data_IF_197391637760
#
_entry.id   IF_197391637760
#
_cell.length_a   1.000
_cell.length_b   1.000
_cell.length_c   1.000
_cell.angle_alpha   90.00
_cell.angle_beta   90.00
_cell.angle_gamma   90.00
#
_symmetry.space_group_name_H-M   'P 1'
#
loop_
_entity.id
_entity.type
_entity.pdbx_description
1 polymer ?
#
# COMPACT_ATOMS: atom_id res chain seq x y z
N UNK A 1 16.92 -38.32 -2.38
CA UNK A 1 17.23 -36.73 -2.81
C UNK A 1 16.14 -36.15 -3.05
N UNK A 2 15.47 -35.11 -2.33
CA UNK A 2 14.10 -34.65 -2.81
C UNK A 2 15.01 -33.03 -2.97
N UNK A 3 14.78 -32.46 -4.45
CA UNK A 3 15.17 -30.94 -4.34
C UNK A 3 14.20 -30.18 -3.49
N UNK A 4 14.70 -29.60 -2.47
CA UNK A 4 13.77 -28.07 -1.54
C UNK A 4 13.80 -27.01 -2.83
N UNK A 5 12.74 -27.23 -3.47
CA UNK A 5 12.22 -25.76 -4.60
C UNK A 5 11.46 -25.10 -3.61
N UNK A 6 12.43 -24.12 -3.01
CA UNK A 6 12.12 -22.96 -1.95
C UNK A 6 12.19 -22.04 -2.76
N UNK A 7 11.90 -21.57 -3.69
CA UNK A 7 11.31 -20.55 -4.73
C UNK A 7 10.05 -19.89 -4.33
N UNK A 8 10.37 -19.47 -3.09
CA UNK A 8 9.32 -18.00 -2.43
C UNK A 8 9.87 -16.85 -3.25
N UNK A 9 8.49 -16.84 -4.80
CA UNK A 9 8.77 -15.55 -5.61
C UNK A 9 9.17 -14.13 -4.64
N UNK A 10 10.35 -13.64 -4.99
CA UNK A 10 10.25 -12.65 -4.39
C UNK A 10 9.76 -11.56 -5.04
N UNK A 11 8.24 -11.36 -4.94
CA UNK A 11 7.61 -10.18 -6.03
C UNK A 11 8.18 -9.05 -5.54
N UNK A 12 8.68 -8.75 -6.33
CA UNK A 12 9.35 -6.83 -6.25
C UNK A 12 7.92 -6.61 -5.71
N UNK A 13 7.87 -5.25 -4.56
CA UNK A 13 7.08 -4.78 -4.14
C UNK A 13 6.81 -2.69 -5.26
N UNK A 14 5.90 -2.84 -5.76
CA UNK A 14 6.12 -1.76 -6.56
C UNK A 14 5.50 -0.49 -6.04
N UNK A 15 5.63 0.78 -6.03
CA UNK A 15 5.12 1.62 -5.89
C UNK A 15 3.11 1.72 -6.58
N UNK A 16 2.33 1.92 -5.40
CA UNK A 16 1.19 2.01 -6.64
C UNK A 16 1.02 2.67 -7.62
N UNK A 17 -0.55 2.30 -8.32
CA UNK A 17 -1.07 3.72 -8.97
C UNK A 17 -2.25 3.92 -8.34
N UNK A 18 -2.88 5.34 -8.60
CA UNK A 18 -3.66 6.02 -7.54
C UNK A 18 -5.42 4.73 -8.08
N UNK A 19 -5.30 4.22 -8.56
CA UNK A 19 -6.25 3.23 -8.99
C UNK A 19 -6.16 2.10 -8.05
N UNK A 20 -4.70 1.77 -7.98
CA UNK A 20 -4.52 0.73 -7.07
C UNK A 20 -5.00 1.03 -5.54
N UNK A 21 -4.49 2.24 -4.96
CA UNK A 21 -5.00 2.85 -3.74
C UNK A 21 -6.18 2.54 -3.28
N UNK A 22 -6.96 3.33 -4.63
CA UNK A 22 -8.32 3.41 -4.10
C UNK A 22 -9.53 2.24 -4.07
N UNK A 23 -9.00 0.97 -4.82
CA UNK A 23 -9.10 -0.49 -4.93
C UNK A 23 -8.55 -1.01 -3.66
N UNK A 24 -7.77 -0.87 -3.08
CA UNK A 24 -7.47 -1.04 -1.95
C UNK A 24 -8.15 -0.59 -0.45
N UNK A 25 -8.58 0.60 -0.47
CA UNK A 25 -9.36 1.51 0.51
C UNK A 25 -10.83 1.03 0.43
N UNK A 26 -11.08 0.49 -0.98
CA UNK A 26 -12.52 0.00 -1.08
C UNK A 26 -12.50 -1.35 -0.28
N UNK A 27 -11.63 -2.32 -0.62
CA UNK A 27 -11.93 -3.59 -0.08
C UNK A 27 -11.42 -3.49 1.07
N UNK A 28 -10.80 -3.08 1.56
CA UNK A 28 -10.66 -3.17 3.05
C UNK A 28 -11.78 -2.13 3.99
N UNK A 29 -12.22 -1.08 3.38
CA UNK A 29 -13.53 -0.52 3.72
C UNK A 29 -12.95 0.76 4.69
N UNK A 30 -11.53 1.65 4.17
CA UNK A 30 -11.02 2.13 5.29
C UNK A 30 -11.17 3.76 4.25
N UNK A 31 -11.44 4.43 5.05
CA UNK A 31 -11.63 6.31 3.61
C UNK A 31 -10.00 7.07 4.13
N UNK A 32 -9.83 7.81 3.51
CA UNK A 32 -8.56 8.25 3.18
C UNK A 32 -8.26 9.06 4.45
N UNK A 33 -8.62 9.56 5.60
CA UNK A 33 -8.37 9.88 6.91
C UNK A 33 -7.62 9.02 7.69
N UNK A 34 -8.34 7.68 7.83
CA UNK A 34 -7.42 6.69 8.45
C UNK A 34 -6.54 6.27 7.88
N UNK A 35 -6.75 6.24 6.59
CA UNK A 35 -5.25 5.91 5.72
C UNK A 35 -4.29 6.86 6.28
N UNK A 36 -4.57 8.09 6.43
CA UNK A 36 -3.43 9.34 6.77
C UNK A 36 -3.28 9.28 8.43
N UNK A 37 -3.98 8.75 8.63
CA UNK A 37 -3.49 8.30 10.48
C UNK A 37 -2.71 7.33 10.48
N UNK A 38 -3.12 5.98 9.99
CA UNK A 38 -1.85 4.58 9.74
C UNK A 38 -0.54 5.33 9.23
N UNK A 39 -0.54 6.13 8.19
CA UNK A 39 1.12 6.16 7.91
C UNK A 39 1.30 7.54 8.63
N UNK A 40 0.57 8.58 9.40
CA UNK A 40 0.87 9.50 10.18
C UNK A 40 1.28 10.80 8.92
N UNK A 41 0.54 10.83 7.99
CA UNK A 41 0.53 12.28 7.01
C UNK A 41 -0.45 12.84 6.76
N UNK A 42 -0.86 13.94 6.56
CA UNK A 42 -1.72 14.93 6.14
C UNK A 42 -2.75 13.96 5.54
N UNK A 43 -4.11 14.78 5.52
CA UNK A 43 -5.17 13.67 4.38
C UNK A 43 -5.41 14.27 3.23
N UNK A 44 -4.34 15.33 2.82
CA UNK A 44 -4.64 15.93 1.55
C UNK A 44 -3.25 15.36 1.28
N UNK A 45 -2.03 14.53 1.65
CA UNK A 45 -1.38 13.98 0.48
C UNK A 45 -1.71 12.63 0.01
N UNK A 46 -2.84 11.75 0.99
CA UNK A 46 -3.64 10.79 0.81
C UNK A 46 -4.75 11.46 -0.51
N UNK A 47 -5.33 12.87 -0.39
CA UNK A 47 -6.06 12.88 -1.38
C UNK A 47 -5.02 13.13 -2.92
N UNK A 48 -3.72 13.59 -3.02
CA UNK A 48 -2.92 14.14 -3.76
C UNK A 48 -2.44 12.80 -4.45
N UNK A 49 -2.30 11.46 -3.71
CA UNK A 49 -1.69 10.58 -3.62
C UNK A 49 -2.97 9.37 -4.80
N UNK A 50 -4.19 9.74 -4.31
CA UNK A 50 -5.43 8.66 -4.61
C UNK A 50 -6.40 10.03 -5.96
N UNK A 51 -5.56 10.72 -6.24
CA UNK A 51 -5.96 11.26 -7.32
C UNK A 51 -6.00 10.90 -8.65
N UNK A 52 -6.84 11.10 -9.34
CA UNK A 52 -6.61 10.33 -11.16
C UNK A 52 -5.41 11.23 -11.88
N UNK A 53 -4.53 10.40 -12.20
CA UNK A 53 -3.30 11.04 -12.76
C UNK A 53 -2.91 12.07 -13.53
N UNK A 54 -4.44 11.77 -14.59
CA UNK A 54 -4.49 13.21 -15.36
C UNK A 54 -4.54 14.35 -14.98
N UNK A 55 -4.47 15.05 -13.02
CA UNK A 55 -5.06 15.73 -12.72
C UNK A 55 -3.53 16.88 -12.69
N UNK A 56 -3.68 18.43 -12.11
CA UNK A 56 -2.41 18.57 -11.52
C UNK A 56 -2.45 18.52 -10.02
N UNK A 57 -3.48 17.75 -9.28
CA UNK A 57 -3.60 17.59 -7.83
C UNK A 57 -2.95 16.07 -7.63
N UNK A 58 -2.51 15.45 -9.06
CA UNK A 58 -2.20 14.29 -8.69
C UNK A 58 -0.11 14.20 -8.19
N UNK A 59 -0.51 13.12 -7.21
CA UNK A 59 1.25 12.74 -6.54
C UNK A 59 1.64 11.53 -6.16
N UNK A 60 2.44 10.89 -7.37
CA UNK A 60 3.07 9.36 -7.19
C UNK A 60 2.95 9.06 -5.37
N UNK A 61 2.67 7.83 -5.09
CA UNK A 61 2.62 7.67 -3.79
C UNK A 61 4.01 6.85 -3.47
N UNK A 62 4.59 7.60 -2.21
CA UNK A 62 6.28 6.49 -2.46
C UNK A 62 6.20 5.06 -1.74
N UNK A 63 6.85 4.26 -2.80
CA UNK A 63 6.93 3.14 -2.25
C UNK A 63 7.01 2.37 -0.74
N UNK A 64 7.97 3.28 0.42
CA UNK A 64 7.88 2.82 1.83
C UNK A 64 6.39 3.36 2.13
N UNK A 65 6.10 4.23 1.93
CA UNK A 65 4.67 4.93 2.08
C UNK A 65 3.51 3.52 1.74
N UNK A 66 3.75 2.60 0.68
CA UNK A 66 2.74 1.98 -0.09
C UNK A 66 3.05 0.53 1.25
N UNK A 67 4.25 0.24 1.45
CA UNK A 67 4.65 -1.00 1.52
C UNK A 67 4.39 -0.27 3.02
N UNK A 68 4.68 0.18 4.13
CA UNK A 68 4.31 0.73 5.63
C UNK A 68 2.23 0.26 5.43
N UNK A 69 1.77 1.01 4.24
CA UNK A 69 0.20 1.01 4.31
C UNK A 69 -0.11 -0.69 4.66
N UNK A 70 0.85 -1.45 3.80
CA UNK A 70 0.15 -3.30 3.61
C UNK A 70 0.71 -3.45 4.63
N UNK A 71 1.51 -3.08 5.22
CA UNK A 71 1.99 -3.80 6.68
C UNK A 71 0.93 -3.90 7.90
N UNK A 72 0.46 -2.26 8.08
CA UNK A 72 -0.35 -2.17 8.94
C UNK A 72 -1.96 -2.43 8.43
N UNK A 73 -2.01 -2.77 7.69
CA UNK A 73 -3.85 -3.81 7.43
C UNK A 73 -2.99 -5.03 7.20
N UNK A 74 -1.62 -5.77 7.09
CA UNK A 74 -1.50 -7.12 7.22
C UNK A 74 -2.09 -7.91 5.90
N UNK A 75 -2.28 -6.93 4.56
CA UNK A 75 -1.70 -7.20 3.45
C UNK A 75 -0.39 -7.12 2.60
N UNK A 76 0.64 -6.93 3.10
CA UNK A 76 2.09 -7.18 2.44
C UNK A 76 2.59 -8.45 1.88
N UNK A 77 2.47 -9.05 1.15
CA UNK A 77 2.51 -10.09 0.09
C UNK A 77 3.69 -11.18 0.98
N UNK A 78 4.49 -10.58 1.36
CA UNK A 78 5.53 -11.38 1.99
C UNK A 78 6.17 -11.29 3.60
N UNK A 79 5.21 -10.45 3.93
CA UNK A 79 4.84 -9.97 5.70
C UNK A 79 4.55 -9.75 6.47
N UNK A 80 4.10 -10.39 7.33
CA UNK A 80 3.15 -10.13 8.62
C UNK A 80 3.53 -9.59 9.57
N UNK A 81 2.96 -8.54 10.44
CA UNK A 81 2.92 -8.29 12.05
C UNK A 81 2.05 -8.84 12.52
N UNK A 82 3.18 -9.86 13.31
CA UNK A 82 2.47 -10.53 14.41
C UNK A 82 2.90 -9.81 15.63
N UNK A 83 1.49 -9.01 16.49
CA UNK A 83 1.63 -8.82 17.77
C UNK A 83 2.22 -10.15 18.75
N UNK A 84 2.98 -9.28 20.18
CA UNK A 84 4.01 -10.37 20.87
C UNK A 84 2.85 -10.22 22.03
#
# INVERSE_FOLDING_TARGET
MNPVSGHKDNQELKAPDAQTLRNLMKEVRITRQEVAELLHVNTNTVNAWAAAENTSLHRPMPLMAWELLLLKLNRHPSKRVFEL
#
